data_IF_009965800196
#
_entry.id   IF_009965800196
#
_cell.length_a   1.000
_cell.length_b   1.000
_cell.length_c   1.000
_cell.angle_alpha   90.00
_cell.angle_beta   90.00
_cell.angle_gamma   90.00
#
_symmetry.space_group_name_H-M   'P 1'
#
loop_
_entity.id
_entity.type
_entity.pdbx_description
1 polymer ?
#
# COMPACT_ATOMS: atom_id res chain seq x y z
N UNK A 1 20.66 -3.54 -26.91
CA UNK A 1 19.56 -4.56 -26.71
C UNK A 1 18.35 -3.25 -27.20
N UNK A 2 17.75 -3.81 -28.73
CA UNK A 2 16.95 -3.13 -29.53
C UNK A 2 14.94 -2.68 -28.59
N UNK A 3 14.31 -2.04 -28.92
CA UNK A 3 13.02 -1.87 -28.36
C UNK A 3 12.17 -2.55 -28.84
N UNK A 4 11.36 -3.00 -28.23
CA UNK A 4 10.06 -3.76 -29.69
C UNK A 4 8.57 -2.76 -29.06
N UNK A 5 8.28 -2.24 -30.35
CA UNK A 5 7.05 -1.45 -30.35
C UNK A 5 5.83 -2.01 -30.88
N UNK A 6 4.96 -1.54 -30.34
CA UNK A 6 3.69 -2.36 -30.30
C UNK A 6 3.06 -1.28 -30.80
N UNK A 7 2.15 -1.04 -32.00
CA UNK A 7 1.22 -0.02 -32.36
C UNK A 7 -0.38 -0.61 -31.88
N UNK A 8 -0.67 -1.14 -31.29
CA UNK A 8 -2.26 -1.53 -30.96
C UNK A 8 -2.10 -2.18 -29.69
N UNK A 9 -3.47 -2.56 -28.97
CA UNK A 9 -3.47 -3.02 -27.99
C UNK A 9 -2.59 -4.37 -27.70
N UNK A 10 -2.34 -5.08 -26.60
CA UNK A 10 -0.95 -5.78 -26.52
C UNK A 10 -2.06 -6.91 -25.06
N UNK A 11 -2.57 -7.90 -25.63
CA UNK A 11 -3.08 -9.18 -24.22
C UNK A 11 -1.61 -10.10 -24.30
N UNK A 12 -2.04 -9.69 -22.52
CA UNK A 12 -1.21 -10.91 -21.99
C UNK A 12 -2.20 -11.78 -20.86
N UNK A 13 -2.75 -12.91 -21.31
CA UNK A 13 -3.28 -13.97 -20.65
C UNK A 13 -2.85 -14.17 -19.05
N UNK A 14 -1.69 -14.27 -19.18
CA UNK A 14 -0.62 -14.62 -17.66
C UNK A 14 -0.26 -12.81 -17.05
N UNK A 15 -0.27 -12.00 -17.41
CA UNK A 15 0.11 -11.08 -17.08
C UNK A 15 1.77 -10.43 -17.35
N UNK A 16 2.29 -9.44 -16.39
CA UNK A 16 3.21 -9.30 -17.38
C UNK A 16 4.03 -9.73 -16.00
N UNK A 17 5.90 -10.03 -16.16
CA UNK A 17 6.60 -9.99 -15.51
C UNK A 17 7.96 -8.79 -15.26
N UNK A 18 7.90 -8.52 -13.66
CA UNK A 18 8.86 -7.22 -13.65
C UNK A 18 7.97 -5.98 -14.07
N UNK A 19 9.13 -4.80 -13.92
CA UNK A 19 8.35 -3.75 -13.72
C UNK A 19 7.62 -2.93 -14.88
N UNK A 20 6.81 -2.11 -14.54
CA UNK A 20 5.69 -1.48 -15.70
C UNK A 20 6.17 -0.32 -15.48
N UNK A 21 7.03 0.48 -16.83
CA UNK A 21 7.29 2.11 -16.28
C UNK A 21 6.14 2.58 -17.13
N UNK A 22 5.40 3.33 -17.07
CA UNK A 22 4.79 3.99 -17.63
C UNK A 22 4.34 5.89 -17.16
N UNK A 23 4.11 6.31 -18.26
CA UNK A 23 3.63 8.22 -17.84
C UNK A 23 2.13 7.77 -16.88
N UNK A 24 1.37 7.51 -17.49
CA UNK A 24 -0.05 6.63 -16.84
C UNK A 24 -0.19 5.12 -16.87
N UNK A 25 -0.96 4.50 -15.43
CA UNK A 25 -1.60 3.65 -16.09
C UNK A 25 -3.02 3.56 -15.35
N UNK A 26 -3.70 3.13 -16.40
CA UNK A 26 -5.18 3.19 -16.47
C UNK A 26 -5.62 1.80 -15.95
N UNK A 27 -6.22 1.73 -14.89
CA UNK A 27 -7.49 0.46 -14.88
C UNK A 27 -8.87 0.25 -15.36
N UNK A 28 -9.43 -0.44 -15.86
CA UNK A 28 -11.18 -0.40 -15.83
C UNK A 28 -11.54 -0.98 -14.54
N UNK A 29 -11.10 -1.53 -13.92
CA UNK A 29 -11.32 -2.04 -12.43
C UNK A 29 -10.76 -1.83 -11.14
N UNK A 30 -10.58 -2.66 -10.51
CA UNK A 30 -10.00 -2.36 -9.08
C UNK A 30 -8.17 -2.55 -8.79
N UNK A 31 -7.54 -1.72 -8.77
CA UNK A 31 -5.86 -2.31 -8.68
C UNK A 31 -5.98 -2.58 -7.21
N UNK A 32 -5.07 -3.86 -7.56
CA UNK A 32 -5.07 -5.00 -6.36
C UNK A 32 -3.48 -4.77 -6.07
N UNK A 33 -3.04 -4.17 -4.83
CA UNK A 33 -1.25 -3.81 -4.81
C UNK A 33 -0.66 -5.38 -4.51
N UNK A 34 -1.35 -5.81 -3.32
CA UNK A 34 -1.21 -6.98 -2.98
C UNK A 34 -2.35 -8.24 -3.03
N UNK A 35 -1.91 -9.24 -3.33
CA UNK A 35 -3.08 -10.08 -2.93
C UNK A 35 -3.18 -10.75 -1.52
N UNK A 36 -1.84 -10.82 -0.81
CA UNK A 36 -2.11 -11.76 0.29
C UNK A 36 -2.93 -10.87 1.49
N UNK A 37 -3.18 -12.01 2.13
CA UNK A 37 -4.02 -11.46 3.33
C UNK A 37 -3.42 -10.59 4.35
N UNK A 38 -4.02 -9.32 4.76
CA UNK A 38 -3.24 -8.52 5.68
C UNK A 38 -2.98 -8.68 7.15
N UNK A 39 -1.49 -8.98 7.12
CA UNK A 39 -0.57 -9.61 8.59
C UNK A 39 -0.85 -8.93 9.75
N UNK A 40 -0.80 -9.46 10.81
CA UNK A 40 -1.02 -8.89 12.21
C UNK A 40 -0.19 -7.74 12.20
N UNK A 41 -0.22 -6.28 13.23
CA UNK A 41 0.37 -5.34 13.10
C UNK A 41 1.12 -4.88 12.24
N UNK A 42 0.34 -5.08 11.30
CA UNK A 42 0.89 -3.84 10.06
C UNK A 42 2.42 -4.40 9.00
N UNK A 43 2.38 -5.55 9.07
CA UNK A 43 3.67 -5.90 8.41
C UNK A 43 3.65 -5.85 6.66
N UNK A 44 3.38 -5.03 6.39
CA UNK A 44 2.77 -5.00 4.31
C UNK A 44 2.34 -3.75 4.50
N UNK A 45 3.50 -3.20 3.09
CA UNK A 45 3.20 -1.99 2.93
C UNK A 45 2.04 -2.33 1.57
N UNK A 46 1.06 -2.13 1.56
CA UNK A 46 0.40 -2.18 0.53
C UNK A 46 0.17 -1.23 -0.75
N UNK A 47 0.48 0.22 -0.44
CA UNK A 47 1.17 0.81 -1.72
C UNK A 47 1.86 1.74 -1.20
N UNK A 48 3.19 2.09 -1.74
CA UNK A 48 4.38 3.23 -1.78
C UNK A 48 3.97 4.55 -2.44
N UNK A 49 3.73 5.28 -1.87
CA UNK A 49 3.04 6.41 -2.44
C UNK A 49 4.43 7.59 -3.32
N UNK A 50 5.28 7.17 -2.73
CA UNK A 50 6.43 8.26 -3.17
C UNK A 50 7.98 7.54 -3.37
N UNK A 51 8.67 7.92 -3.82
CA UNK A 51 10.43 7.34 -4.09
C UNK A 51 11.21 7.53 -2.23
N UNK A 52 10.10 7.89 -1.75
CA UNK A 52 11.12 7.71 -0.32
C UNK A 52 9.93 6.48 0.31
N UNK A 53 11.66 5.63 0.92
CA UNK A 53 11.26 4.06 1.13
C UNK A 53 10.52 4.14 2.61
N UNK A 54 9.50 2.87 2.15
CA UNK A 54 8.38 2.96 3.43
C UNK A 54 7.45 4.11 3.64
N UNK A 55 7.34 5.16 2.31
CA UNK A 55 6.08 6.20 2.95
C UNK A 55 4.84 5.12 2.22
N UNK A 56 4.00 4.99 2.99
CA UNK A 56 2.48 4.70 1.92
C UNK A 56 1.42 4.29 2.43
N UNK A 57 1.15 3.22 2.71
CA UNK A 57 -0.39 2.96 3.11
C UNK A 57 -0.19 1.32 3.13
N UNK A 58 -0.29 1.16 4.67
CA UNK A 58 -0.10 -0.01 5.47
C UNK A 58 -1.18 -0.82 5.35
N UNK A 59 -1.38 -1.89 5.97
CA UNK A 59 -2.55 -2.46 6.06
C UNK A 59 -2.42 -3.98 7.24
N UNK A 60 -3.36 -4.39 8.14
CA UNK A 60 -3.21 -5.09 9.17
C UNK A 60 -4.25 -5.29 10.22
N UNK A 61 -3.73 -6.51 10.96
CA UNK A 61 -4.63 -6.78 12.47
C UNK A 61 -4.26 -6.09 13.32
N UNK A 62 -4.29 -5.61 14.11
CA UNK A 62 -3.93 -5.14 15.61
C UNK A 62 -3.38 -4.24 15.62
N UNK A 63 -3.00 -3.00 16.22
CA UNK A 63 -2.24 -2.07 16.56
C UNK A 63 -0.64 -2.06 15.36
N UNK A 64 -0.59 -1.31 14.82
CA UNK A 64 0.63 -1.26 13.83
C UNK A 64 1.98 -1.21 14.97
N UNK A 65 2.93 -1.85 14.58
CA UNK A 65 4.47 -2.27 14.78
C UNK A 65 5.58 -2.16 14.66
N UNK A 66 4.29 -2.30 13.10
CA UNK A 66 5.85 -1.99 11.59
C UNK A 66 6.85 -1.19 11.80
N UNK A 67 8.15 -0.70 11.24
CA UNK A 67 8.97 0.20 11.24
C UNK A 67 8.25 0.41 9.49
N UNK A 68 8.01 2.08 9.63
CA UNK A 68 7.42 2.68 8.15
C UNK A 68 7.78 4.29 8.33
N UNK A 69 8.00 5.00 7.06
CA UNK A 69 8.50 5.98 6.83
C UNK A 69 7.44 7.21 7.54
N UNK A 70 7.88 7.81 8.30
CA UNK A 70 7.15 9.32 9.19
C UNK A 70 5.82 9.93 7.77
N UNK A 71 4.54 9.73 8.51
CA UNK A 71 2.96 10.18 7.03
C UNK A 71 2.59 9.22 6.67
N UNK A 72 3.16 8.12 7.00
CA UNK A 72 2.49 6.38 6.24
C UNK A 72 1.19 6.67 7.13
N UNK A 73 0.61 6.25 6.24
CA UNK A 73 -0.99 5.47 7.07
C UNK A 73 -1.35 4.36 7.14
N UNK A 74 -1.80 3.62 8.60
CA UNK A 74 -1.79 2.40 8.55
C UNK A 74 -3.84 1.83 8.68
N UNK A 75 -3.96 1.28 7.98
CA UNK A 75 -5.56 0.93 7.95
C UNK A 75 -5.56 -0.37 8.60
N UNK A 76 -6.19 -0.62 9.82
CA UNK A 76 -6.51 -1.86 10.51
C UNK A 76 -7.56 -2.73 10.58
N UNK A 77 -7.87 -3.67 10.10
CA UNK A 77 -8.78 -4.48 9.48
C UNK A 77 -9.83 -4.73 11.13
N UNK A 78 -9.41 -4.68 11.86
CA UNK A 78 -10.05 -5.32 12.96
C UNK A 78 -10.42 -4.44 14.54
N UNK A 79 -10.54 -3.05 13.79
CA UNK A 79 -11.01 -1.87 15.03
C UNK A 79 -12.36 -1.41 14.61
N UNK A 80 -12.48 -1.36 16.08
CA UNK A 80 -14.22 -1.19 16.22
C UNK A 80 -14.29 0.29 17.17
N UNK A 81 -13.24 0.72 17.71
CA UNK A 81 -13.42 1.40 18.49
C UNK A 81 -12.69 3.12 17.33
N UNK A 82 -13.44 3.85 17.88
CA UNK A 82 -13.28 5.76 17.50
C UNK A 82 -11.56 6.01 17.35
N UNK A 83 -10.63 5.51 18.38
CA UNK A 83 -9.19 5.12 18.03
C UNK A 83 -7.93 4.14 17.76
N UNK A 84 -9.09 3.37 17.04
CA UNK A 84 -8.36 1.83 16.65
C UNK A 84 -7.99 1.77 15.56
N UNK A 85 -9.08 2.19 14.40
CA UNK A 85 -9.46 1.64 12.60
C UNK A 85 -8.51 2.97 11.94
N UNK A 86 -7.31 3.10 12.61
CA UNK A 86 -6.43 4.35 11.47
C UNK A 86 -5.13 5.00 12.28
N UNK A 87 -4.17 4.88 11.82
CA UNK A 87 -2.99 5.84 12.54
C UNK A 87 -2.09 6.11 11.52
N UNK A 88 -1.37 6.86 11.57
CA UNK A 88 -0.17 7.84 11.49
C UNK A 88 0.87 7.63 11.40
N UNK A 89 2.04 6.99 10.97
CA UNK A 89 3.48 7.18 11.60
C UNK A 89 3.96 8.55 12.27
N UNK A 90 4.57 8.69 12.84
CA UNK A 90 4.78 10.23 13.21
C UNK A 90 6.14 9.93 13.94
N UNK A 91 6.89 9.23 13.66
CA UNK A 91 8.93 9.13 14.31
C UNK A 91 9.26 8.66 12.76
N UNK A 92 8.99 8.14 12.08
CA UNK A 92 9.57 7.37 11.13
C UNK A 92 10.38 5.95 11.06
N UNK A 93 10.02 5.40 12.51
CA UNK A 93 9.91 4.21 12.82
C UNK A 93 8.99 3.58 13.01
N UNK A 94 8.66 3.22 14.48
CA UNK A 94 7.75 1.80 14.92
C UNK A 94 6.84 3.01 15.63
N UNK A 95 6.84 3.97 15.58
CA UNK A 95 5.66 5.05 16.56
C UNK A 95 4.43 5.55 15.73
N UNK A 96 3.12 4.66 16.00
CA UNK A 96 2.07 4.95 15.15
C UNK A 96 0.99 5.84 16.28
N UNK A 97 0.75 7.02 15.78
CA UNK A 97 -0.63 7.68 16.94
C UNK A 97 -2.11 7.16 15.65
N UNK A 98 -2.80 7.01 16.41
CA UNK A 98 -4.34 6.61 16.48
C UNK A 98 -5.22 7.93 15.65
N UNK A 99 -6.00 7.69 14.75
CA UNK A 99 -6.52 8.53 14.17
C UNK A 99 -7.70 8.42 14.34
N UNK A 100 -8.65 9.73 15.44
CA UNK A 100 -9.81 9.43 16.20
C UNK A 100 -10.50 9.89 15.12
N UNK A 101 -11.70 8.66 14.82
CA UNK A 101 -12.97 8.53 13.84
C UNK A 101 -14.10 8.72 14.66
N UNK A 102 -15.01 9.57 13.95
CA UNK A 102 -16.39 9.43 14.50
C UNK A 102 -17.06 8.03 15.06
N UNK A 103 -17.82 7.86 16.20
CA UNK A 103 -18.41 7.14 16.50
C UNK A 103 -19.11 6.34 15.26
#
# INVERSE_FOLDING_TARGET
>A
MGTTTFSGPVVSQNGFEGPVSATTVTATGNVIADSATAPAAGGMLGVQISSTAGLGIYVGSGAPTVSAAKGSLYLRTDGTTTNDRAYINTNGSTTWTALTTAA
#
